data_IF_519996943754
#
_entry.id   IF_519996943754
#
_cell.length_a   1.000
_cell.length_b   1.000
_cell.length_c   1.000
_cell.angle_alpha   90.00
_cell.angle_beta   90.00
_cell.angle_gamma   90.00
#
_symmetry.space_group_name_H-M   'P 1'
#
loop_
_entity.id
_entity.type
_entity.pdbx_description
1 polymer ?
#
# COMPACT_ATOMS: atom_id res chain seq x y z
N UNK A 1 63.76 -76.42 -52.18
CA UNK A 1 64.69 -75.80 -53.10
C UNK A 1 64.44 -74.54 -52.40
N UNK A 2 66.32 -73.77 -52.26
CA UNK A 2 66.72 -72.51 -52.12
C UNK A 2 66.55 -72.22 -50.50
N UNK A 3 67.75 -71.42 -50.03
CA UNK A 3 68.42 -71.20 -48.34
C UNK A 3 67.47 -69.86 -47.90
N UNK A 4 67.12 -69.72 -46.60
CA UNK A 4 67.32 -68.23 -45.86
C UNK A 4 69.03 -68.41 -45.81
N UNK A 5 69.33 -66.99 -45.45
CA UNK A 5 69.85 -66.79 -44.66
C UNK A 5 69.68 -65.43 -44.05
N UNK A 6 69.84 -65.82 -42.16
CA UNK A 6 69.35 -65.19 -40.92
C UNK A 6 69.06 -63.68 -41.42
N UNK A 7 68.89 -63.22 -40.33
CA UNK A 7 69.67 -61.63 -39.84
C UNK A 7 68.40 -60.87 -38.88
N UNK A 8 68.60 -61.04 -37.42
CA UNK A 8 68.71 -60.29 -36.25
C UNK A 8 67.08 -59.57 -35.88
N UNK A 9 67.02 -60.05 -34.57
CA UNK A 9 66.21 -59.55 -33.82
C UNK A 9 66.25 -58.85 -32.86
N UNK A 10 65.84 -57.89 -33.22
CA UNK A 10 65.90 -56.64 -31.77
C UNK A 10 64.48 -56.40 -31.47
N UNK A 11 65.09 -57.02 -30.24
CA UNK A 11 63.60 -56.60 -29.32
C UNK A 11 63.41 -55.30 -28.92
N UNK A 12 62.53 -54.64 -29.42
CA UNK A 12 62.32 -53.51 -29.02
C UNK A 12 61.19 -53.55 -27.83
N UNK A 13 61.64 -52.71 -26.72
CA UNK A 13 61.46 -52.99 -25.68
C UNK A 13 60.03 -51.71 -25.54
N UNK A 14 59.25 -51.37 -26.45
CA UNK A 14 58.13 -51.06 -25.96
C UNK A 14 57.42 -50.83 -24.18
N UNK A 15 58.24 -49.85 -23.80
CA UNK A 15 58.15 -49.04 -22.55
C UNK A 15 56.96 -48.33 -22.80
N UNK A 16 55.54 -48.78 -22.49
CA UNK A 16 54.43 -48.32 -22.65
C UNK A 16 54.44 -47.09 -21.86
N UNK A 17 54.16 -45.91 -22.05
CA UNK A 17 54.10 -45.10 -21.77
C UNK A 17 52.84 -44.84 -21.04
N UNK A 18 53.25 -45.29 -19.42
CA UNK A 18 51.87 -45.14 -18.20
C UNK A 18 50.87 -44.09 -18.72
N UNK A 19 49.67 -44.18 -19.06
CA UNK A 19 48.54 -43.73 -19.34
C UNK A 19 48.44 -43.16 -17.97
N UNK A 20 48.68 -42.07 -17.54
CA UNK A 20 48.91 -41.29 -16.36
C UNK A 20 47.33 -40.71 -16.52
N UNK A 21 46.25 -41.52 -16.28
CA UNK A 21 45.29 -40.56 -16.02
C UNK A 21 44.95 -39.74 -14.85
N UNK A 22 44.86 -38.41 -15.69
CA UNK A 22 45.19 -37.33 -15.08
C UNK A 22 43.51 -37.12 -14.88
N UNK A 23 43.12 -37.77 -13.90
CA UNK A 23 41.87 -37.28 -12.83
C UNK A 23 42.02 -35.59 -12.40
N UNK A 24 41.76 -35.13 -13.56
CA UNK A 24 41.53 -33.41 -13.26
C UNK A 24 40.52 -34.04 -12.82
N UNK A 25 40.51 -34.18 -11.15
CA UNK A 25 39.29 -34.38 -10.33
C UNK A 25 39.22 -32.15 -10.37
N UNK A 26 37.99 -31.65 -11.18
CA UNK A 26 37.72 -30.50 -11.49
C UNK A 26 37.03 -30.77 -10.17
N UNK A 27 37.54 -30.30 -8.82
CA UNK A 27 36.31 -29.67 -7.61
C UNK A 27 36.13 -28.57 -8.75
N UNK A 28 34.46 -28.80 -9.33
CA UNK A 28 33.46 -27.77 -9.34
C UNK A 28 33.41 -27.74 -7.55
N UNK A 29 34.01 -27.32 -7.07
CA UNK A 29 33.29 -26.19 -6.30
C UNK A 29 32.40 -25.86 -6.59
N UNK A 30 31.12 -26.71 -7.08
CA UNK A 30 29.46 -26.07 -6.63
C UNK A 30 30.12 -24.72 -5.51
N UNK A 31 30.60 -23.91 -6.34
CA UNK A 31 29.91 -22.20 -5.91
C UNK A 31 28.77 -22.38 -5.72
N UNK A 32 28.06 -23.18 -4.61
CA UNK A 32 26.50 -22.45 -4.39
C UNK A 32 26.74 -21.06 -4.10
N UNK A 33 26.33 -20.28 -5.62
CA UNK A 33 26.38 -19.10 -5.71
C UNK A 33 24.97 -18.85 -3.87
N UNK A 34 25.88 -18.47 -3.47
CA UNK A 34 24.70 -17.90 -2.25
C UNK A 34 23.94 -16.85 -2.91
N UNK A 35 22.72 -16.74 -2.94
CA UNK A 35 21.78 -15.91 -3.76
C UNK A 35 22.03 -14.51 -2.98
N UNK A 36 22.75 -13.26 -3.82
CA UNK A 36 23.38 -12.37 -3.03
C UNK A 36 22.30 -11.27 -2.54
N UNK A 37 21.25 -12.06 -2.18
CA UNK A 37 20.22 -10.69 -1.75
C UNK A 37 19.79 -11.06 -0.59
N UNK A 38 19.36 -9.89 0.08
CA UNK A 38 19.11 -9.61 1.41
C UNK A 38 18.26 -10.70 1.76
N UNK A 39 18.91 -10.89 2.74
CA UNK A 39 18.37 -12.26 4.20
C UNK A 39 17.69 -12.02 5.52
N UNK A 40 16.57 -12.29 6.02
CA UNK A 40 15.46 -11.43 7.02
C UNK A 40 15.88 -12.33 8.06
N UNK A 41 16.80 -11.46 8.88
CA UNK A 41 17.82 -11.63 9.94
C UNK A 41 16.98 -11.59 11.33
N UNK A 42 15.84 -10.23 11.18
CA UNK A 42 14.50 -10.20 12.06
C UNK A 42 13.61 -9.83 11.89
N UNK A 43 12.39 -9.94 13.12
CA UNK A 43 11.03 -9.12 12.53
C UNK A 43 10.84 -8.52 13.18
N UNK A 44 11.02 -7.09 13.44
CA UNK A 44 10.21 -6.41 14.44
C UNK A 44 8.95 -6.07 14.95
N UNK A 45 8.90 -6.28 16.20
CA UNK A 45 6.74 -6.03 16.47
C UNK A 45 6.34 -4.92 15.68
N UNK A 46 7.15 -4.31 15.51
CA UNK A 46 6.35 -2.52 14.39
C UNK A 46 7.80 -2.11 13.69
N UNK A 47 7.15 -1.57 12.62
CA UNK A 47 7.80 -0.14 11.41
C UNK A 47 7.16 0.73 12.22
N UNK A 48 7.62 1.55 12.16
CA UNK A 48 7.58 3.68 11.79
C UNK A 48 8.13 4.14 10.79
N UNK A 49 7.24 4.41 9.89
CA UNK A 49 8.80 5.16 8.84
C UNK A 49 7.60 6.01 8.31
N UNK A 50 8.19 7.10 7.72
CA UNK A 50 7.96 8.41 6.60
C UNK A 50 7.52 8.51 5.53
N UNK A 51 6.48 8.43 4.74
CA UNK A 51 6.55 8.24 3.48
C UNK A 51 7.51 9.56 2.77
N UNK A 52 7.46 9.78 1.39
CA UNK A 52 7.52 10.73 0.69
C UNK A 52 7.03 12.34 1.00
N UNK A 53 5.97 12.35 0.91
CA UNK A 53 5.01 13.60 1.79
C UNK A 53 5.46 13.70 3.16
N UNK A 54 6.00 12.75 3.90
CA UNK A 54 6.13 13.57 5.39
C UNK A 54 4.31 12.56 6.17
N UNK A 55 4.11 11.66 5.19
CA UNK A 55 3.06 11.15 6.14
C UNK A 55 3.69 9.71 7.52
N UNK A 56 2.95 9.86 8.27
CA UNK A 56 4.10 8.58 9.48
C UNK A 56 3.06 7.41 8.88
N UNK A 57 4.11 6.05 8.16
CA UNK A 57 3.25 4.92 8.10
C UNK A 57 3.87 3.88 9.12
N UNK A 58 3.12 3.73 10.14
CA UNK A 58 3.07 2.48 11.38
C UNK A 58 2.50 1.00 10.76
N UNK A 59 3.73 0.25 10.59
CA UNK A 59 3.39 -1.67 10.68
C UNK A 59 3.42 -2.46 11.70
N UNK A 60 2.39 -3.03 11.94
CA UNK A 60 2.18 -3.90 12.76
C UNK A 60 3.10 -5.78 12.25
N UNK A 61 3.31 -6.06 13.61
CA UNK A 61 3.46 -7.67 13.15
C UNK A 61 3.42 -8.48 12.21
N UNK A 62 1.78 -8.56 12.15
CA UNK A 62 1.10 -8.80 10.53
C UNK A 62 1.97 -8.52 9.45
N UNK A 63 1.69 -7.62 9.02
CA UNK A 63 2.10 -6.53 7.98
C UNK A 63 3.66 -6.76 7.62
N UNK A 64 4.34 -6.73 8.95
CA UNK A 64 5.54 -7.23 8.70
C UNK A 64 5.89 -8.86 8.11
N UNK A 65 5.15 -9.43 9.16
CA UNK A 65 5.26 -11.20 8.04
C UNK A 65 5.07 -11.40 6.35
N UNK A 66 4.18 -10.13 5.94
CA UNK A 66 3.83 -10.17 4.92
C UNK A 66 5.16 -9.38 4.41
N UNK A 67 5.74 -8.39 4.74
CA UNK A 67 6.58 -7.75 4.08
C UNK A 67 7.86 -9.02 4.06
N UNK A 68 8.30 -10.17 5.53
CA UNK A 68 8.99 -10.81 5.12
C UNK A 68 8.80 -11.82 3.90
N UNK A 69 7.55 -12.04 3.37
CA UNK A 69 7.25 -13.29 2.73
C UNK A 69 8.01 -12.68 1.13
N UNK A 70 7.68 -11.26 0.96
CA UNK A 70 7.84 -10.35 -0.02
C UNK A 70 9.50 -10.47 -0.17
N UNK A 71 9.91 -10.15 0.85
CA UNK A 71 11.55 -10.47 0.94
C UNK A 71 12.64 -11.32 0.92
N UNK A 72 11.47 -12.58 1.53
CA UNK A 72 12.35 -14.19 1.04
C UNK A 72 11.72 -14.34 -0.07
N UNK A 73 10.80 -14.15 -1.11
CA UNK A 73 10.21 -14.64 -2.42
C UNK A 73 11.44 -13.91 -3.26
N UNK A 74 11.71 -12.40 -3.12
CA UNK A 74 12.54 -11.81 -4.06
C UNK A 74 13.98 -12.14 -4.42
N UNK A 75 14.64 -11.72 -2.76
CA UNK A 75 15.80 -12.87 -2.27
C UNK A 75 16.10 -14.10 -2.76
N UNK A 76 15.24 -14.94 -2.98
CA UNK A 76 15.43 -15.93 -3.98
C UNK A 76 15.08 -16.42 -5.42
N UNK A 77 14.43 -15.35 -5.83
CA UNK A 77 14.23 -14.67 -7.22
C UNK A 77 15.58 -14.28 -7.95
N UNK A 78 16.34 -15.25 -8.80
CA UNK A 78 17.05 -14.72 -10.03
C UNK A 78 16.56 -13.66 -10.81
N UNK A 79 17.64 -12.48 -10.30
CA UNK A 79 17.34 -10.97 -11.43
C UNK A 79 16.42 -9.85 -10.42
N UNK A 80 15.73 -10.27 -9.46
CA UNK A 80 15.57 -9.40 -8.93
C UNK A 80 16.12 -8.21 -7.96
N UNK A 81 16.71 -8.96 -6.90
CA UNK A 81 17.33 -7.94 -6.41
C UNK A 81 16.86 -7.08 -5.15
N UNK A 82 17.73 -6.08 -4.68
CA UNK A 82 17.62 -5.57 -3.68
C UNK A 82 16.37 -4.11 -4.33
N UNK A 83 16.83 -4.04 -5.12
CA UNK A 83 15.81 -3.03 -6.05
C UNK A 83 14.28 -3.18 -5.92
N UNK A 84 14.53 -4.80 -6.91
CA UNK A 84 13.45 -5.59 -6.94
C UNK A 84 12.23 -5.37 -6.07
N UNK A 85 12.81 -6.09 -4.63
CA UNK A 85 12.33 -6.02 -3.50
C UNK A 85 11.82 -4.56 -2.79
N UNK A 86 12.70 -4.04 -3.18
CA UNK A 86 11.73 -2.42 -2.28
C UNK A 86 10.90 -1.90 -3.64
N UNK A 87 10.87 -2.33 -4.77
CA UNK A 87 9.89 -2.36 -6.05
C UNK A 87 8.33 -2.63 -5.52
N UNK A 88 8.39 -3.98 -5.13
CA UNK A 88 7.44 -4.89 -4.55
C UNK A 88 6.91 -4.43 -3.26
N UNK A 89 8.03 -4.02 -2.20
CA UNK A 89 7.39 -3.52 -1.30
C UNK A 89 6.72 -1.64 -1.04
N UNK A 90 7.08 -1.20 -2.27
CA UNK A 90 6.23 0.27 -2.49
C UNK A 90 4.95 0.05 -3.28
N UNK A 91 4.64 -1.44 -3.90
CA UNK A 91 3.46 -1.92 -4.35
C UNK A 91 2.76 -2.03 -3.46
N UNK A 92 2.85 -3.16 -2.89
CA UNK A 92 2.36 -3.85 -1.47
C UNK A 92 1.56 -2.73 -0.55
N UNK A 93 2.79 -1.75 -0.42
CA UNK A 93 2.15 -0.79 0.66
C UNK A 93 0.84 0.03 0.06
N UNK A 94 1.29 0.43 -1.16
CA UNK A 94 0.13 1.21 -2.06
C UNK A 94 -0.89 1.10 -2.16
N UNK A 95 -0.94 -0.41 -2.56
CA UNK A 95 -2.09 -1.50 -3.06
C UNK A 95 -3.20 -1.81 -1.89
N UNK A 96 -2.55 -2.43 -0.88
CA UNK A 96 -3.24 -3.04 0.40
C UNK A 96 -2.53 -2.75 1.82
N UNK A 97 -1.24 -1.42 1.85
CA UNK A 97 -0.90 -1.37 2.90
C UNK A 97 -0.11 -2.91 3.22
N UNK A 98 0.20 -3.59 2.96
CA UNK A 98 0.93 -4.87 3.15
C UNK A 98 -0.28 -5.83 4.19
N UNK A 99 -1.44 -5.75 3.32
CA UNK A 99 -2.38 -6.56 4.30
C UNK A 99 -2.66 -7.61 3.03
N UNK A 100 -3.17 -8.78 3.73
CA UNK A 100 -3.33 -9.36 2.43
C UNK A 100 -4.96 -9.82 2.73
N UNK A 101 -6.08 -9.06 1.83
CA UNK A 101 -7.34 -8.53 1.52
C UNK A 101 -7.98 -10.07 1.16
N UNK A 102 -9.18 -10.30 1.20
CA UNK A 102 -10.27 -10.80 0.68
C UNK A 102 -10.62 -10.17 -0.40
N UNK A 103 -11.59 -10.71 -0.72
CA UNK A 103 -12.80 -9.78 -1.59
C UNK A 103 -14.46 -10.71 -1.45
N UNK A 104 -14.89 -10.41 0.04
CA UNK A 104 -15.96 -11.07 -0.20
C UNK A 104 -17.25 -11.09 -0.74
N UNK A 105 -17.60 -10.14 -1.86
CA UNK A 105 -17.98 -9.52 -2.57
C UNK A 105 -18.02 -9.85 -4.28
N UNK A 106 -17.11 -9.88 -4.55
CA UNK A 106 -16.75 -10.66 -5.55
C UNK A 106 -15.96 -11.76 -5.95
N UNK A 107 -16.05 -12.01 -4.88
CA UNK A 107 -15.09 -13.70 -4.54
C UNK A 107 -15.43 -14.40 -3.00
N UNK A 108 -16.64 -14.67 -2.76
CA UNK A 108 -17.00 -15.20 -1.51
C UNK A 108 -16.41 -16.45 -0.87
N UNK A 109 -15.68 -17.14 -1.52
CA UNK A 109 -15.13 -18.11 -1.16
C UNK A 109 -13.59 -17.80 -0.60
N UNK A 110 -12.73 -16.61 -1.18
CA UNK A 110 -11.40 -15.63 -0.48
C UNK A 110 -11.79 -15.28 0.81
N UNK A 111 -12.95 -15.10 1.35
CA UNK A 111 -12.51 -14.74 2.81
C UNK A 111 -12.85 -16.24 3.37
N UNK A 112 -12.85 -17.27 3.04
CA UNK A 112 -12.03 -18.70 3.99
C UNK A 112 -10.86 -19.31 3.70
N UNK A 113 -10.24 -17.63 3.36
CA UNK A 113 -8.57 -17.98 3.35
C UNK A 113 -7.63 -16.99 4.23
N UNK A 114 -6.72 -17.38 4.90
CA UNK A 114 -6.19 -16.34 5.71
C UNK A 114 -6.04 -15.21 5.28
N UNK A 115 -6.62 -14.00 6.01
CA UNK A 115 -7.15 -12.64 5.09
C UNK A 115 -6.88 -12.15 6.97
N UNK A 116 -6.25 -10.35 6.26
CA UNK A 116 -6.76 -9.20 7.15
C UNK A 116 -7.73 -8.38 7.70
N UNK A 117 -8.68 -8.75 6.15
CA UNK A 117 -9.64 -7.87 5.84
C UNK A 117 -10.54 -8.37 5.05
N UNK A 118 -11.30 -7.41 4.24
CA UNK A 118 -11.83 -7.33 3.10
C UNK A 118 -11.81 -6.11 2.34
N UNK A 119 -11.21 -6.00 1.15
CA UNK A 119 -11.23 -5.47 -0.03
C UNK A 119 -12.33 -5.09 -0.98
N UNK A 120 -12.92 -3.96 -1.20
CA UNK A 120 -14.27 -3.21 -1.12
C UNK A 120 -14.03 -2.32 -2.64
N UNK A 121 -12.89 -2.49 -3.02
CA UNK A 121 -12.22 -1.97 -4.77
C UNK A 121 -12.33 -2.73 -5.34
N UNK A 122 -13.09 -3.34 -6.28
CA UNK A 122 -13.37 -4.15 -8.05
C UNK A 122 -13.11 -5.81 -7.29
N UNK A 123 -12.53 -6.68 -8.50
CA UNK A 123 -12.47 -7.98 -7.60
C UNK A 123 -10.84 -8.12 -7.81
N UNK A 124 -10.60 -7.38 -6.75
CA UNK A 124 -9.15 -7.77 -6.28
C UNK A 124 -8.84 -8.25 -5.31
N UNK A 125 -7.87 -9.17 -5.15
CA UNK A 125 -7.45 -9.67 -3.87
C UNK A 125 -6.06 -9.70 -3.46
N UNK A 126 -5.45 -9.08 -2.11
CA UNK A 126 -4.50 -9.67 -1.53
C UNK A 126 -3.73 -8.70 -1.81
N UNK A 127 -2.39 -8.71 -1.25
CA UNK A 127 -0.65 -8.03 -1.16
C UNK A 127 -1.06 -7.03 -2.15
N UNK A 128 -0.93 -7.33 -3.07
CA UNK A 128 -1.06 -6.09 -4.35
C UNK A 128 -2.44 -6.06 -5.15
N UNK A 129 -3.41 -6.40 -4.09
CA UNK A 129 -4.72 -6.39 -5.10
C UNK A 129 -4.90 -7.11 -6.76
N UNK A 130 -3.98 -8.02 -6.72
CA UNK A 130 -4.71 -9.38 -8.19
C UNK A 130 -5.71 -9.43 -8.06
N UNK A 131 -5.88 -9.69 -9.54
CA UNK A 131 -7.63 -9.81 -9.95
C UNK A 131 -7.63 -11.01 -10.78
N UNK A 132 -7.96 -12.30 -10.44
CA UNK A 132 -8.60 -13.55 -11.07
C UNK A 132 -8.85 -13.28 -12.72
N UNK A 133 -9.44 -12.01 -13.08
CA UNK A 133 -10.54 -11.90 -14.25
C UNK A 133 -9.44 -11.39 -15.09
N UNK A 134 -8.32 -10.65 -14.66
CA UNK A 134 -7.35 -10.40 -15.53
C UNK A 134 -5.80 -11.33 -15.43
N UNK A 135 -6.18 -12.77 -15.10
CA UNK A 135 -5.36 -13.33 -15.65
C UNK A 135 -4.69 -14.26 -14.25
N UNK A 136 -4.03 -12.70 -13.68
CA UNK A 136 -2.82 -13.11 -12.36
C UNK A 136 -3.25 -14.22 -11.66
N UNK A 137 -3.94 -15.31 -11.48
CA UNK A 137 -4.40 -16.61 -10.93
C UNK A 137 -5.98 -17.32 -10.60
N UNK A 138 -5.90 -18.31 -9.83
CA UNK A 138 -7.13 -18.02 -9.06
C UNK A 138 -7.26 -17.74 -8.02
N UNK A 139 -8.34 -18.00 -7.06
CA UNK A 139 -8.72 -16.67 -6.04
C UNK A 139 -7.95 -17.50 -4.76
N UNK A 140 -7.84 -18.82 -5.25
CA UNK A 140 -6.82 -19.49 -4.20
C UNK A 140 -5.07 -19.11 -4.22
N UNK A 141 -5.13 -19.33 -5.13
CA UNK A 141 -3.67 -18.78 -5.66
C UNK A 141 -3.19 -17.19 -5.26
N UNK A 142 -4.39 -16.29 -5.75
CA UNK A 142 -4.22 -15.02 -4.97
C UNK A 142 -4.55 -14.75 -3.63
N UNK A 143 -4.99 -15.45 -3.01
CA UNK A 143 -4.88 -15.87 -1.80
C UNK A 143 -3.89 -16.30 -0.93
N UNK A 144 -2.58 -16.49 -1.39
CA UNK A 144 -1.92 -17.05 -1.38
C UNK A 144 -0.18 -15.65 -1.70
N UNK A 145 0.25 -15.61 0.23
CA UNK A 145 1.25 -14.36 -0.73
C UNK A 145 2.16 -14.98 -1.17
N UNK A 146 3.06 -16.23 -1.10
CA UNK A 146 3.97 -16.58 -1.64
C UNK A 146 3.81 -16.68 -3.02
N UNK A 147 2.70 -16.77 -3.63
CA UNK A 147 2.33 -17.23 -4.82
C UNK A 147 2.18 -15.46 -5.44
N UNK A 148 1.15 -14.74 -4.88
CA UNK A 148 1.36 -13.29 -4.92
C UNK A 148 2.58 -12.25 -5.29
N UNK A 149 3.72 -12.70 -4.15
CA UNK A 149 5.22 -12.19 -4.56
C UNK A 149 5.71 -12.88 -5.66
N UNK A 150 5.97 -13.91 -6.21
CA UNK A 150 6.01 -14.91 -7.02
C UNK A 150 5.47 -13.95 -8.58
N UNK A 151 4.47 -13.84 -8.29
CA UNK A 151 3.48 -13.22 -9.56
C UNK A 151 4.04 -12.17 -9.97
N UNK A 152 3.81 -11.07 -8.89
CA UNK A 152 4.17 -9.72 -9.04
C UNK A 152 5.70 -9.65 -9.65
N UNK A 153 6.96 -10.45 -9.06
CA UNK A 153 8.29 -10.68 -10.14
C UNK A 153 7.91 -11.12 -11.25
N UNK A 154 7.41 -11.79 -11.82
CA UNK A 154 7.26 -12.61 -12.84
C UNK A 154 8.50 -13.20 -13.53
N UNK A 155 8.43 -13.35 -14.78
CA UNK A 155 9.76 -13.70 -15.74
C UNK A 155 8.67 -15.27 -15.94
N UNK A 156 10.21 -15.53 -17.35
CA UNK A 156 9.31 -16.56 -17.49
C UNK A 156 8.96 -17.95 -17.23
N UNK A 157 9.25 -18.15 -16.26
CA UNK A 157 9.16 -19.19 -15.36
C UNK A 157 8.05 -19.06 -13.76
N UNK A 158 7.70 -17.47 -13.90
CA UNK A 158 6.47 -17.12 -13.03
C UNK A 158 5.33 -17.80 -13.29
N UNK A 159 4.70 -17.76 -11.89
CA UNK A 159 3.49 -18.84 -11.95
C UNK A 159 2.15 -18.56 -12.96
N UNK A 160 1.90 -17.80 -12.72
CA UNK A 160 1.32 -16.78 -14.05
C UNK A 160 1.32 -17.13 -15.21
N UNK A 161 2.10 -17.79 -16.17
CA UNK A 161 2.98 -17.84 -17.41
C UNK A 161 3.18 -16.86 -17.87
N UNK A 162 3.39 -15.52 -17.39
CA UNK A 162 4.21 -14.49 -18.07
C UNK A 162 2.68 -13.49 -18.37
N UNK A 163 1.92 -13.61 -18.08
CA UNK A 163 0.58 -12.96 -18.41
C UNK A 163 -0.12 -12.49 -17.41
N UNK A 164 -0.50 -11.75 -16.50
CA UNK A 164 -0.14 -10.37 -16.76
C UNK A 164 1.37 -10.19 -16.40
N UNK A 165 1.73 -9.29 -16.81
CA UNK A 165 3.41 -9.37 -16.84
C UNK A 165 3.79 -8.79 -15.62
N UNK A 166 5.38 -9.74 -14.76
CA UNK A 166 5.40 -8.95 -13.66
C UNK A 166 6.58 -8.23 -13.83
N UNK A 167 7.26 -7.81 -12.94
CA UNK A 167 8.55 -6.92 -13.03
C UNK A 167 9.98 -7.66 -13.81
N UNK A 168 9.98 -8.73 -13.93
CA UNK A 168 10.95 -9.21 -14.64
C UNK A 168 10.59 -9.00 -15.72
N UNK A 169 9.07 -8.96 -16.17
CA UNK A 169 8.92 -8.71 -17.49
C UNK A 169 9.32 -8.03 -18.65
N UNK A 170 9.16 -6.75 -17.81
CA UNK A 170 9.85 -5.68 -17.89
C UNK A 170 11.07 -5.02 -18.80
N UNK A 171 11.58 -4.33 -19.47
CA UNK A 171 12.90 -4.49 -20.19
C UNK A 171 13.52 -3.56 -19.70
N UNK A 172 14.18 -3.65 -19.46
CA UNK A 172 15.53 -2.40 -18.23
C UNK A 172 14.36 -1.34 -16.65
N UNK A 173 13.82 -2.79 -16.22
CA UNK A 173 13.03 -2.07 -15.48
C UNK A 173 13.93 -1.46 -13.86
N UNK A 174 14.93 -2.29 -13.93
CA UNK A 174 16.42 -1.77 -13.45
C UNK A 174 16.76 -0.21 -13.32
N UNK A 175 16.75 0.50 -14.64
CA UNK A 175 16.99 1.60 -15.27
C UNK A 175 16.30 3.12 -15.07
N UNK A 176 14.72 2.43 -14.66
CA UNK A 176 13.59 3.34 -14.13
C UNK A 176 13.65 3.78 -12.63
N UNK A 177 12.75 5.04 -12.52
CA UNK A 177 12.85 4.79 -11.09
C UNK A 177 11.46 4.00 -10.41
N UNK A 178 11.99 3.47 -9.09
CA UNK A 178 11.56 2.10 -8.93
C UNK A 178 9.98 2.25 -8.73
N UNK A 179 9.28 3.75 -8.62
CA UNK A 179 7.90 4.06 -8.36
C UNK A 179 7.19 3.96 -9.85
N UNK A 180 8.25 4.26 -10.75
CA UNK A 180 7.43 3.53 -12.63
C UNK A 180 7.03 2.21 -12.73
N UNK A 181 8.79 1.22 -12.24
CA UNK A 181 8.92 0.21 -12.03
C UNK A 181 7.49 -0.54 -11.51
N UNK A 182 7.06 -0.04 -10.08
CA UNK A 182 5.82 -0.94 -9.94
C UNK A 182 4.52 -0.54 -10.30
N UNK A 183 4.50 0.44 -10.55
CA UNK A 183 3.11 1.46 -11.75
C UNK A 183 3.40 0.18 -13.31
N UNK A 184 4.15 -0.01 -13.58
CA UNK A 184 4.43 -0.42 -14.79
C UNK A 184 4.16 -2.08 -14.75
N UNK A 185 4.31 -2.60 -13.39
CA UNK A 185 3.87 -4.16 -13.34
C UNK A 185 2.16 -3.92 -13.18
N UNK A 186 1.79 -3.18 -11.87
CA UNK A 186 0.50 -3.12 -11.46
C UNK A 186 -0.91 -2.03 -12.57
N UNK A 187 -0.26 -1.61 -13.77
CA UNK A 187 -0.83 -0.52 -14.90
C UNK A 187 -2.09 -0.37 -13.98
N UNK A 188 -1.69 0.63 -12.84
CA UNK A 188 -2.97 1.57 -11.80
C UNK A 188 -3.06 2.54 -12.69
N UNK A 189 -4.33 3.81 -12.93
CA UNK A 189 -4.63 4.59 -13.19
C UNK A 189 -3.92 6.03 -12.53
N UNK A 190 -3.23 5.63 -11.87
CA UNK A 190 -2.18 6.62 -10.78
C UNK A 190 -0.75 6.36 -10.78
N UNK A 191 -0.15 6.94 -11.54
CA UNK A 191 1.40 6.50 -12.17
C UNK A 191 2.20 6.98 -11.10
N UNK A 192 1.83 7.92 -10.21
CA UNK A 192 3.13 8.49 -8.94
C UNK A 192 2.47 7.81 -7.81
N UNK A 193 1.61 7.34 -7.03
CA UNK A 193 1.43 6.63 -6.32
C UNK A 193 2.31 5.89 -5.28
N UNK A 194 3.10 5.15 -6.05
CA UNK A 194 4.07 4.15 -5.68
C UNK A 194 5.14 4.68 -5.80
N UNK A 195 5.54 6.05 -5.44
CA UNK A 195 6.97 6.64 -5.55
C UNK A 195 6.98 7.31 -4.32
N UNK A 196 5.79 7.53 -3.36
CA UNK A 196 5.51 7.94 -1.99
C UNK A 196 5.76 6.88 -0.97
N UNK A 197 5.65 5.71 -1.28
CA UNK A 197 5.99 4.58 -0.29
C UNK A 197 7.83 4.01 -0.40
N UNK A 198 8.71 4.84 -1.31
CA UNK A 198 9.55 4.49 -1.12
C UNK A 198 10.45 4.56 -0.57
N UNK A 199 10.92 5.81 0.44
CA UNK A 199 10.65 5.57 2.06
C UNK A 199 10.72 4.80 3.09
N UNK A 200 9.38 4.05 2.95
CA UNK A 200 8.91 3.24 3.82
C UNK A 200 9.01 1.82 3.95
N UNK A 201 9.45 1.65 2.31
CA UNK A 201 9.60 0.15 2.01
C UNK A 201 11.24 0.04 2.03
N UNK A 202 12.31 1.06 2.01
CA UNK A 202 13.24 1.17 2.42
C UNK A 202 13.85 1.03 3.93
N UNK A 203 12.77 1.47 4.53
CA UNK A 203 12.70 1.04 6.08
C UNK A 203 12.31 -0.24 6.60
N UNK A 204 11.23 -1.14 6.13
CA UNK A 204 10.88 -2.17 6.23
C UNK A 204 11.82 -3.36 5.68
N UNK A 205 12.64 -2.79 4.84
CA UNK A 205 14.05 -3.43 4.20
C UNK A 205 14.80 -3.62 5.32
N UNK A 206 15.58 -2.73 5.80
CA UNK A 206 16.71 -1.98 6.35
C UNK A 206 16.28 -2.99 7.48
N UNK A 207 15.12 -2.56 8.46
CA UNK A 207 14.72 -3.26 9.67
C UNK A 207 14.74 -5.41 9.80
N UNK A 208 14.11 -5.75 8.70
CA UNK A 208 14.14 -7.16 8.22
C UNK A 208 15.41 -7.72 7.90
N UNK A 209 16.43 -6.94 7.88
CA UNK A 209 17.82 -7.11 7.12
C UNK A 209 19.16 -7.01 8.64
N UNK A 210 18.50 -5.72 9.30
CA UNK A 210 19.63 -5.26 10.00
C UNK A 210 20.13 -6.58 11.07
N UNK A 211 21.77 -6.93 11.40
CA UNK A 211 21.92 -7.49 12.15
C UNK A 211 21.31 -7.79 13.34
N UNK A 212 21.07 -8.58 13.84
CA UNK A 212 19.99 -8.84 14.94
C UNK A 212 21.15 -8.58 16.50
N UNK A 213 20.57 -7.95 17.23
CA UNK A 213 21.47 -7.31 18.89
C UNK A 213 22.58 -8.49 18.90
N UNK A 214 22.95 -9.38 18.69
CA UNK A 214 23.60 -11.08 19.01
C UNK A 214 25.26 -10.76 17.88
N UNK A 215 25.36 -9.94 16.94
CA UNK A 215 25.93 -10.07 16.07
C UNK A 215 27.00 -8.53 15.73
N UNK A 216 27.56 -8.15 16.89
CA UNK A 216 28.03 -6.72 17.01
C UNK A 216 29.86 -7.34 16.77
N UNK A 217 30.30 -7.51 15.73
CA UNK A 217 32.01 -7.62 15.67
C UNK A 217 32.13 -5.97 15.89
N UNK A 218 32.98 -6.38 17.42
CA UNK A 218 33.64 -5.18 18.13
C UNK A 218 34.71 -4.33 16.69
N UNK A 219 34.61 -2.80 16.30
CA UNK A 219 35.66 -2.09 15.74
C UNK A 219 35.11 -0.78 16.05
N UNK A 220 36.07 0.48 16.11
CA UNK A 220 36.06 0.92 17.10
C UNK A 220 35.84 2.64 16.09
N UNK A 221 34.75 3.07 17.51
CA UNK A 221 34.40 4.57 18.08
C UNK A 221 35.35 5.53 16.56
N UNK A 222 34.37 6.07 16.21
CA UNK A 222 34.48 7.69 14.96
C UNK A 222 33.28 8.14 15.20
N UNK A 223 33.47 8.93 16.53
CA UNK A 223 32.93 10.52 16.24
C UNK A 223 32.64 11.34 14.79
N UNK A 224 31.68 11.98 14.61
CA UNK A 224 30.32 12.74 15.17
C UNK A 224 29.75 13.52 13.51
N UNK A 225 28.54 13.76 13.63
CA UNK A 225 27.72 14.85 14.53
C UNK A 225 26.57 14.78 14.50
N UNK A 226 25.79 15.68 15.52
CA UNK A 226 24.22 15.57 15.70
C UNK A 226 23.69 16.74 14.51
N UNK A 227 22.61 16.28 14.49
CA UNK A 227 21.50 17.57 14.33
C UNK A 227 20.03 16.92 15.05
N UNK A 228 19.84 17.95 15.89
CA UNK A 228 18.35 17.77 16.66
C UNK A 228 17.44 18.24 15.72
N UNK A 229 16.40 17.49 15.17
CA UNK A 229 15.15 18.21 15.00
C UNK A 229 14.13 17.90 15.69
N UNK A 230 13.35 19.13 16.71
CA UNK A 230 12.66 18.95 17.63
C UNK A 230 11.14 17.85 17.26
N UNK A 231 11.38 17.56 18.87
CA UNK A 231 10.38 16.75 19.12
C UNK A 231 8.56 17.51 18.45
N UNK A 232 8.22 16.18 17.74
CA UNK A 232 6.55 16.84 17.22
C UNK A 232 5.57 16.29 18.41
N UNK A 233 5.04 17.19 18.31
CA UNK A 233 3.50 17.65 19.71
C UNK A 233 2.44 16.74 19.00
N UNK A 234 2.76 15.96 19.91
CA UNK A 234 1.35 14.84 20.07
C UNK A 234 0.02 15.43 19.32
N UNK A 235 -0.28 15.19 18.10
CA UNK A 235 -1.70 15.14 18.07
C UNK A 235 -2.68 15.33 19.28
N UNK A 236 -3.78 16.27 19.96
CA UNK A 236 -4.05 15.79 21.01
C UNK A 236 -5.09 14.72 20.96
N UNK A 237 -4.61 13.57 21.61
CA UNK A 237 -6.30 12.94 22.00
C UNK A 237 -7.48 13.03 21.91
N UNK A 238 -8.18 14.26 21.09
CA UNK A 238 -9.80 14.56 21.69
C UNK A 238 -10.87 13.26 21.86
N UNK A 239 -11.98 13.55 22.18
CA UNK A 239 -12.96 12.74 22.48
C UNK A 239 -14.19 13.51 22.10
N UNK A 240 -13.88 14.96 21.68
CA UNK A 240 -15.07 15.85 20.68
C UNK A 240 -15.70 15.73 19.65
N UNK A 241 -16.54 15.31 19.43
CA UNK A 241 -17.01 14.81 17.89
C UNK A 241 -18.18 15.93 17.95
N UNK A 242 -18.31 16.24 16.47
CA UNK A 242 -19.75 17.33 16.10
C UNK A 242 -20.45 17.02 14.64
N UNK A 243 -21.72 17.17 14.78
CA UNK A 243 -22.29 16.83 12.93
C UNK A 243 -21.78 17.89 12.00
N UNK A 244 -21.38 17.12 11.05
CA UNK A 244 -20.73 17.29 9.65
C UNK A 244 -21.14 19.03 9.27
N UNK A 245 -22.29 19.44 9.77
CA UNK A 245 -23.16 20.17 8.86
C UNK A 245 -24.32 20.73 10.40
N UNK A 246 -24.28 22.72 9.98
CA UNK A 246 -25.02 23.05 10.97
C UNK A 246 -26.18 22.12 11.08
N UNK A 247 -26.42 22.77 12.61
CA UNK A 247 -28.15 22.50 12.62
C UNK A 247 -29.03 22.87 11.80
N UNK A 248 -30.20 22.43 11.90
CA UNK A 248 -31.02 22.86 11.02
C UNK A 248 -30.95 23.22 9.54
N UNK A 249 -29.77 22.71 8.61
CA UNK A 249 -29.37 23.09 7.39
C UNK A 249 -29.86 22.26 6.58
N UNK A 250 -29.60 20.88 7.01
CA UNK A 250 -29.90 19.46 6.24
C UNK A 250 -31.06 18.43 6.87
N UNK A 251 -31.07 17.85 5.78
CA UNK A 251 -32.07 16.65 6.10
C UNK A 251 -31.47 14.93 5.82
N UNK A 252 -31.91 13.97 6.66
CA UNK A 252 -31.29 12.75 6.06
C UNK A 252 -32.24 12.44 4.81
N UNK A 253 -31.43 12.05 4.05
CA UNK A 253 -31.87 11.49 2.83
C UNK A 253 -31.61 9.69 2.66
N UNK A 254 -30.78 9.40 2.53
CA UNK A 254 -30.31 8.08 2.23
C UNK A 254 -29.20 7.66 2.84
N UNK A 255 -29.08 6.33 3.58
CA UNK A 255 -28.60 5.57 4.48
C UNK A 255 -27.11 4.53 4.00
N UNK A 256 -26.12 4.27 4.72
CA UNK A 256 -25.24 3.62 4.31
C UNK A 256 -25.86 1.98 3.82
N UNK A 257 -25.19 1.11 2.79
CA UNK A 257 -25.32 -0.41 3.08
C UNK A 257 -26.19 -0.42 1.23
N UNK A 258 -26.43 -1.75 1.51
CA UNK A 258 -26.29 -2.23 0.04
C UNK A 258 -27.47 -1.68 -0.35
N UNK A 259 -27.46 -0.88 -2.18
CA UNK A 259 -29.20 -0.55 -2.80
C UNK A 259 -28.85 -0.51 -3.72
N UNK A 260 -30.06 -0.88 -4.31
CA UNK A 260 -30.38 -1.03 -5.94
C UNK A 260 -30.56 -0.31 -6.78
N UNK A 261 -29.85 -0.08 -7.54
CA UNK A 261 -29.46 0.44 -8.27
C UNK A 261 -31.18 0.80 -9.55
N UNK A 262 -31.68 1.84 -9.13
CA UNK A 262 -33.12 2.38 -10.19
C UNK A 262 -33.25 2.02 -11.43
N UNK A 263 -32.02 1.92 -11.95
CA UNK A 263 -31.68 2.31 -14.02
C UNK A 263 -31.88 0.65 -14.26
N UNK A 264 -30.82 -0.08 -13.38
CA UNK A 264 -30.31 -1.05 -13.50
C UNK A 264 -30.24 -2.46 -12.95
N UNK A 265 -30.97 -2.56 -11.35
CA UNK A 265 -31.55 -3.65 -11.20
C UNK A 265 -30.44 -4.33 -10.39
N UNK A 266 -29.09 -3.38 -10.56
CA UNK A 266 -27.96 -3.87 -9.61
C UNK A 266 -27.85 -3.23 -8.32
N UNK A 267 -27.26 -4.47 -7.41
CA UNK A 267 -26.66 -4.25 -6.01
C UNK A 267 -25.43 -3.38 -6.13
N UNK A 268 -25.50 -2.28 -5.80
CA UNK A 268 -24.47 -1.14 -5.69
C UNK A 268 -24.19 -0.96 -4.16
N UNK A 269 -22.98 -0.07 -3.31
CA UNK A 269 -23.02 0.06 -2.08
C UNK A 269 -22.76 1.46 -1.42
N UNK A 270 -23.91 1.62 -0.79
CA UNK A 270 -23.26 3.32 -0.06
C UNK A 270 -22.60 3.26 0.70
N UNK A 271 -21.40 3.71 0.92
CA UNK A 271 -20.14 3.71 2.09
C UNK A 271 -20.09 4.81 2.65
N UNK A 272 -21.82 5.98 2.89
CA UNK A 272 -21.62 6.53 3.49
C UNK A 272 -23.07 6.76 3.87
N UNK A 273 -23.47 8.38 4.28
CA UNK A 273 -24.82 8.76 4.31
C UNK A 273 -24.68 9.90 3.61
N UNK A 274 -25.85 10.54 3.08
CA UNK A 274 -26.63 11.66 2.27
C UNK A 274 -27.20 12.68 2.90
N UNK A 275 -27.26 13.66 2.92
CA UNK A 275 -27.90 14.84 3.89
C UNK A 275 -27.57 15.88 3.43
N UNK A 276 -29.12 15.98 2.25
CA UNK A 276 -29.08 17.15 1.31
C UNK A 276 -29.14 18.45 2.48
N UNK A 277 -28.69 18.97 1.65
CA UNK A 277 -28.71 20.86 2.20
C UNK A 277 -28.64 21.44 1.34
N UNK A 278 -28.66 22.96 1.31
CA UNK A 278 -28.55 23.89 -0.19
C UNK A 278 -27.11 23.84 -0.09
N UNK A 279 -26.92 24.29 -1.54
CA UNK A 279 -25.39 24.02 -2.26
C UNK A 279 -24.77 25.42 -1.67
N UNK A 280 -23.84 25.68 -0.75
CA UNK A 280 -22.99 26.68 -0.49
C UNK A 280 -23.41 26.70 1.23
N UNK A 281 -24.15 25.59 2.03
CA UNK A 281 -24.10 24.82 3.08
C UNK A 281 -22.51 24.87 3.70
N UNK A 282 -21.92 25.42 4.74
CA UNK A 282 -20.94 25.24 5.47
C UNK A 282 -20.75 23.68 5.94
N UNK A 283 -19.50 22.86 5.14
CA UNK A 283 -19.05 21.61 6.26
C UNK A 283 -18.11 21.55 6.68
N UNK A 284 -18.30 20.67 8.25
CA UNK A 284 -17.59 20.99 9.25
C UNK A 284 -16.64 19.66 9.22
N UNK A 285 -15.63 19.91 9.75
CA UNK A 285 -14.45 18.65 10.39
C UNK A 285 -15.76 18.47 11.36
N UNK A 286 -15.54 16.72 11.76
CA UNK A 286 -16.16 16.15 12.78
C UNK A 286 -15.74 16.12 13.93
N UNK A 287 -14.28 16.19 14.16
CA UNK A 287 -13.35 15.87 14.79
C UNK A 287 -11.97 16.65 14.60
N UNK A 288 -11.08 16.93 15.94
CA UNK A 288 -9.75 17.35 15.42
C UNK A 288 -9.06 15.98 14.32
N UNK A 289 -8.06 17.11 13.63
CA UNK A 289 -7.51 15.73 13.03
C UNK A 289 -6.61 16.52 11.93
N UNK A 290 -5.74 16.00 10.58
CA UNK A 290 -5.14 16.28 10.04
C UNK A 290 -5.99 15.83 8.75
N UNK A 291 -5.90 16.80 7.72
CA UNK A 291 -6.27 16.42 6.01
C UNK A 291 -5.30 15.38 6.09
N UNK A 292 -5.81 14.17 5.57
CA UNK A 292 -5.21 13.45 4.67
C UNK A 292 -5.31 12.92 3.23
N UNK A 293 -6.33 13.74 2.66
CA UNK A 293 -6.49 13.97 1.31
C UNK A 293 -7.77 15.01 0.79
N UNK A 294 -7.18 16.05 -0.12
CA UNK A 294 -7.99 16.74 -1.10
C UNK A 294 -7.80 16.59 -3.12
N UNK A 295 -8.96 15.90 -2.72
CA UNK A 295 -9.03 15.13 -4.26
C UNK A 295 -10.25 15.64 -5.04
N UNK A 296 -9.79 15.29 -6.29
CA UNK A 296 -11.69 15.40 -7.15
C UNK A 296 -11.59 13.92 -8.26
N UNK A 297 -12.57 14.01 -8.10
CA UNK A 297 -12.88 12.53 -9.38
C UNK A 297 -14.24 12.41 -9.70
N UNK A 298 -14.51 11.67 -10.63
CA UNK A 298 -16.28 11.90 -11.53
C UNK A 298 -17.02 11.09 -10.57
N UNK A 299 -16.14 10.21 -9.50
CA UNK A 299 -17.33 9.76 -8.76
C UNK A 299 -17.73 10.84 -7.64
N UNK A 300 -17.04 11.11 -6.37
CA UNK A 300 -16.88 11.34 -5.02
C UNK A 300 -17.14 13.06 -5.45
N UNK A 301 -17.16 13.37 -6.61
CA UNK A 301 -16.58 14.83 -6.85
C UNK A 301 -15.32 15.40 -6.01
N UNK A 302 -15.63 16.66 -5.53
CA UNK A 302 -14.59 16.89 -4.72
C UNK A 302 -14.60 16.42 -3.85
N UNK A 303 -13.67 15.96 -3.09
CA UNK A 303 -13.43 15.44 -1.62
C UNK A 303 -12.15 15.88 -0.90
N UNK A 304 -12.27 15.45 0.59
CA UNK A 304 -11.95 16.09 1.45
C UNK A 304 -11.90 14.84 2.64
N UNK A 305 -10.84 13.70 3.01
CA UNK A 305 -10.21 12.96 3.91
C UNK A 305 -9.17 13.64 4.78
N UNK A 306 -9.96 12.83 6.44
CA UNK A 306 -9.44 13.85 7.28
C UNK A 306 -9.44 12.70 8.36
N UNK A 307 -8.07 12.54 8.81
CA UNK A 307 -7.41 11.41 9.78
C UNK A 307 -7.40 12.35 11.08
N UNK A 308 -8.29 11.28 11.84
CA UNK A 308 -8.37 11.29 13.78
C UNK A 308 -7.79 10.35 14.39
N UNK A 309 -7.33 11.22 15.68
CA UNK A 309 -7.82 10.55 16.55
C UNK A 309 -8.45 10.64 17.75
N UNK A 310 -9.42 9.44 17.91
CA UNK A 310 -10.44 9.48 19.03
C UNK A 310 -9.90 8.41 19.79
N UNK A 311 -10.44 8.94 20.82
CA UNK A 311 -9.35 8.06 22.00
C UNK A 311 -8.82 7.21 22.01
N UNK A 312 -7.47 7.18 20.97
CA UNK A 312 -6.76 7.05 21.00
C UNK A 312 -6.28 6.05 19.84
N UNK A 313 -7.88 6.06 19.04
CA UNK A 313 -8.11 5.03 17.87
C UNK A 313 -7.36 5.65 16.87
N UNK A 314 -7.75 5.54 15.91
CA UNK A 314 -7.18 6.14 14.28
C UNK A 314 -8.73 5.73 13.81
N UNK A 315 -9.55 6.68 12.97
CA UNK A 315 -10.68 7.35 12.33
C UNK A 315 -10.04 8.24 11.46
N UNK A 316 -10.45 7.78 9.76
CA UNK A 316 -10.90 8.81 8.67
C UNK A 316 -12.21 9.13 8.68
N UNK A 317 -12.39 10.23 8.01
CA UNK A 317 -13.64 10.62 7.34
C UNK A 317 -13.43 11.53 6.47
N UNK A 318 -14.35 11.10 5.06
CA UNK A 318 -14.69 11.78 3.92
C UNK A 318 -16.02 13.01 3.52
N UNK A 319 -15.68 13.63 3.04
CA UNK A 319 -16.88 14.55 2.65
C UNK A 319 -16.31 14.98 1.41
N UNK A 320 -17.82 14.04 0.26
CA UNK A 320 -17.70 14.52 -0.94
C UNK A 320 -18.59 15.06 -1.30
N UNK A 321 -18.71 15.34 -2.93
CA UNK A 321 -19.80 16.23 -3.83
C UNK A 321 -19.51 17.49 -3.18
N UNK A 322 -18.54 17.90 -2.97
CA UNK A 322 -18.18 19.52 -2.36
C UNK A 322 -18.38 20.48 -3.14
N UNK A 323 -18.67 21.52 -3.13
CA UNK A 323 -18.66 22.54 -4.38
C UNK A 323 -17.46 23.30 -4.94
N UNK A 324 -17.50 23.43 -5.79
CA UNK A 324 -16.25 23.88 -6.69
C UNK A 324 -15.57 25.37 -6.41
N UNK A 325 -14.42 25.49 -5.85
CA UNK A 325 -13.61 26.63 -5.49
C UNK A 325 -14.09 26.77 -3.71
N UNK A 326 -15.31 25.71 -3.05
CA UNK A 326 -15.23 25.98 -2.15
C UNK A 326 -14.76 25.02 -0.85
N UNK A 327 -13.11 24.54 -0.78
CA UNK A 327 -12.70 23.78 -0.29
C UNK A 327 -11.85 24.60 0.60
N UNK A 328 -11.39 24.57 1.55
CA UNK A 328 -11.02 25.58 2.69
C UNK A 328 -9.58 25.41 2.88
N UNK A 329 -9.09 23.84 2.88
CA UNK A 329 -8.15 23.35 3.48
C UNK A 329 -7.07 22.85 2.39
N UNK A 330 -5.94 22.11 2.50
CA UNK A 330 -5.06 21.39 1.88
C UNK A 330 -4.69 20.18 2.74
N UNK A 331 -4.20 18.81 1.76
CA UNK A 331 -3.49 17.89 2.34
C UNK A 331 -2.22 18.41 3.37
N UNK A 332 -2.26 17.99 4.94
CA UNK A 332 -1.64 18.33 5.81
C UNK A 332 -1.85 19.15 6.57
N UNK A 333 -3.14 20.01 6.43
CA UNK A 333 -3.48 20.72 7.24
C UNK A 333 -3.71 20.47 8.80
N UNK A 334 -3.96 20.89 9.86
CA UNK A 334 -4.69 20.43 11.58
C UNK A 334 -6.30 21.28 11.12
N UNK A 335 -6.73 20.25 11.58
CA UNK A 335 -8.30 21.13 11.53
C UNK A 335 -8.30 20.32 12.94
N UNK A 336 -9.27 21.32 13.37
CA UNK A 336 -10.41 21.61 14.63
C UNK A 336 -11.82 20.92 14.62
N UNK A 337 -12.57 20.31 15.54
CA UNK A 337 -13.59 20.10 15.65
C UNK A 337 -14.87 21.21 15.21
N UNK A 338 -15.20 21.04 14.21
CA UNK A 338 -16.44 21.95 14.03
C UNK A 338 -15.86 23.61 12.60
N UNK A 339 -14.80 23.20 12.83
CA UNK A 339 -13.90 23.94 11.94
C UNK A 339 -14.74 23.48 10.17
N UNK A 340 -14.77 24.82 9.44
CA UNK A 340 -15.48 24.83 8.36
C UNK A 340 -14.41 24.48 6.67
N UNK A 341 -14.54 23.31 6.87
CA UNK A 341 -13.31 22.69 5.60
C UNK A 341 -13.90 22.86 4.28
N UNK A 342 -15.22 22.89 3.76
CA UNK A 342 -15.55 22.98 2.90
C UNK A 342 -17.06 23.60 2.42
N UNK A 343 -17.48 24.02 1.46
CA UNK A 343 -18.89 23.86 1.02
C UNK A 343 -19.76 22.66 0.59
N UNK A 344 -21.05 22.51 1.06
CA UNK A 344 -22.14 21.25 0.33
C UNK A 344 -22.02 21.96 -1.18
N UNK A 345 -21.91 20.81 -2.64
CA UNK A 345 -22.44 20.96 -3.70
C UNK A 345 -23.43 19.72 -4.13
N UNK A 346 -22.46 19.82 -5.41
CA UNK A 346 -23.10 18.58 -6.11
C UNK A 346 -22.33 17.83 -7.36
N UNK A 347 -20.89 17.77 -6.81
CA UNK A 347 -20.09 17.60 -7.86
C UNK A 347 -19.74 16.19 -7.99
N UNK A 348 -18.67 15.78 -8.97
CA UNK A 348 -18.85 14.43 -9.21
C UNK A 348 -20.85 13.94 -9.90
N UNK A 349 -20.10 12.11 -9.48
CA UNK A 349 -21.74 11.86 -9.59
C UNK A 349 -22.96 12.00 -8.43
N UNK A 350 -23.02 13.61 -8.34
CA UNK A 350 -24.37 13.76 -7.68
C UNK A 350 -25.85 14.26 -8.09
N UNK A 351 -26.83 13.73 -8.13
CA UNK A 351 -28.04 13.78 -8.69
C UNK A 351 -28.67 15.74 -8.10
N UNK A 352 -27.78 15.60 -7.08
CA UNK A 352 -28.33 17.30 -6.68
C UNK A 352 -27.85 18.00 -5.10
N UNK A 353 -27.47 18.76 -4.42
CA UNK A 353 -27.20 19.33 -3.65
C UNK A 353 -27.02 18.27 -2.13
N UNK A 354 -26.13 17.75 -1.64
CA UNK A 354 -26.21 16.69 -0.89
C UNK A 354 -24.22 16.87 0.17
N UNK A 355 -24.39 16.43 1.01
CA UNK A 355 -22.76 16.08 1.85
C UNK A 355 -23.37 14.55 1.35
N UNK A 356 -21.99 13.53 0.89
CA UNK A 356 -21.90 12.56 1.04
C UNK A 356 -20.93 12.11 2.40
N UNK A 357 -21.08 11.42 3.58
CA UNK A 357 -20.43 11.56 4.52
C UNK A 357 -20.20 10.30 4.91
N UNK A 358 -18.53 9.77 4.81
CA UNK A 358 -18.25 8.70 5.46
C UNK A 358 -17.43 8.48 6.66
N UNK A 359 -17.34 7.27 7.22
CA UNK A 359 -16.38 7.17 8.42
C UNK A 359 -15.92 6.01 8.56
N UNK A 360 -14.42 5.41 9.00
CA UNK A 360 -13.46 4.75 8.47
C UNK A 360 -13.10 4.28 9.75
N UNK A 361 -13.40 3.53 10.76
CA UNK A 361 -12.28 3.49 11.54
C UNK A 361 -11.00 2.66 11.75
N UNK A 362 -10.12 2.88 11.73
CA UNK A 362 -8.63 2.16 11.42
C UNK A 362 -8.48 2.57 10.57
N UNK A 363 -8.74 3.87 9.79
CA UNK A 363 -8.10 4.78 8.42
C UNK A 363 -9.44 4.58 7.08
N UNK A 364 -9.04 5.17 6.12
CA UNK A 364 -10.11 5.07 5.05
C UNK A 364 -9.82 3.59 3.94
N UNK A 365 -10.11 2.86 4.56
CA UNK A 365 -10.53 1.47 3.91
C UNK A 365 -11.77 0.87 4.66
N UNK A 366 -12.22 0.78 5.92
CA UNK A 366 -13.45 -0.02 5.78
C UNK A 366 -14.65 1.15 6.77
N UNK A 367 -15.30 1.54 5.62
CA UNK A 367 -16.39 2.32 5.51
C UNK A 367 -17.35 1.55 6.61
N UNK A 368 -17.71 2.21 7.61
CA UNK A 368 -19.09 1.84 8.78
C UNK A 368 -20.31 2.66 8.55
N UNK A 369 -20.93 2.60 9.00
CA UNK A 369 -22.43 3.44 8.85
C UNK A 369 -22.27 4.70 9.68
N UNK A 370 -22.49 5.25 9.34
CA UNK A 370 -21.66 6.72 10.13
C UNK A 370 -22.63 7.35 11.24
N UNK A 371 -24.29 6.61 10.75
CA UNK A 371 -25.29 7.16 11.75
C UNK A 371 -25.39 6.41 13.42
N UNK A 372 -25.18 5.44 13.46
CA UNK A 372 -24.75 4.88 14.95
C UNK A 372 -23.37 5.40 15.34
N UNK A 373 -22.55 5.00 14.48
CA UNK A 373 -21.41 5.85 14.91
C UNK A 373 -21.26 7.07 15.50
N UNK A 374 -21.65 8.17 14.37
CA UNK A 374 -22.21 9.88 15.46
C UNK A 374 -22.83 9.75 16.72
N UNK A 375 -23.94 8.79 16.82
CA UNK A 375 -25.04 8.74 18.47
C UNK A 375 -23.73 8.05 19.24
N UNK A 376 -22.98 7.01 18.83
CA UNK A 376 -22.13 6.46 20.02
C UNK A 376 -21.30 7.60 20.44
N UNK A 377 -20.91 8.41 19.57
CA UNK A 377 -19.57 9.36 19.83
C UNK A 377 -20.30 10.79 20.55
N UNK A 378 -21.21 10.83 20.59
CA UNK A 378 -22.40 11.86 21.22
C UNK A 378 -22.17 13.43 20.87
N UNK A 379 -22.24 13.15 19.29
CA UNK A 379 -21.28 14.02 18.19
C UNK A 379 -22.69 15.58 18.59
N UNK A 380 -22.31 16.62 19.51
CA UNK A 380 -22.90 17.45 19.33
C UNK A 380 -23.42 18.56 17.73
N UNK A 381 -24.46 18.80 18.30
CA UNK A 381 -25.30 19.90 17.05
C UNK A 381 -24.33 21.44 17.21
N UNK A 382 -23.88 21.86 16.52
CA UNK A 382 -23.18 22.91 16.45
C UNK A 382 -24.03 24.31 16.10
N UNK A 383 -24.59 25.29 16.93
CA UNK A 383 -25.86 26.37 15.93
C UNK A 383 -25.06 26.62 15.07
N UNK A 384 -26.31 26.79 14.07
CA UNK A 384 -26.01 27.77 12.54
C UNK A 384 -25.02 29.15 12.77
N UNK A 385 -23.91 28.79 12.91
CA UNK A 385 -23.27 30.44 12.61
C UNK A 385 -23.70 31.35 11.75
N UNK A 386 -24.00 32.56 12.28
CA UNK A 386 -24.02 33.88 11.71
C UNK A 386 -23.63 33.70 10.75
N UNK A 387 -23.31 34.78 9.49
CA UNK A 387 -22.38 34.81 8.75
C UNK A 387 -21.33 35.84 9.13
N UNK A 388 -20.28 35.35 9.16
CA UNK A 388 -19.18 36.33 9.73
C UNK A 388 -19.51 37.81 9.09
N UNK A 389 -20.05 38.71 9.65
CA UNK A 389 -20.02 40.64 8.96
C UNK A 389 -18.22 41.11 9.03
N UNK A 390 -18.98 41.22 7.37
CA UNK A 390 -17.45 41.87 7.38
C UNK A 390 -17.82 43.05 7.58
N UNK A 391 -16.75 43.65 8.60
CA UNK A 391 -16.83 45.47 9.00
C UNK A 391 -15.89 45.59 7.95
N UNK A 392 -16.44 46.40 6.95
CA UNK A 392 -16.07 46.95 6.02
C UNK A 392 -16.05 48.32 6.39
N UNK A 393 -15.07 49.77 6.31
CA UNK A 393 -15.23 50.93 6.39
C UNK A 393 -14.74 51.61 7.57
N UNK A 394 -14.12 52.72 8.17
CA UNK A 394 -13.25 53.61 7.15
C UNK A 394 -13.24 54.68 8.28
N UNK A 395 -11.95 55.19 8.28
CA UNK A 395 -11.52 56.22 8.17
C UNK A 395 -11.51 57.20 9.62
N UNK A 396 -10.40 57.68 10.00
CA UNK A 396 -9.98 58.96 9.98
C UNK A 396 -8.55 59.14 10.39
#
# INVERSE_FOLDING_TARGET
MHKLPPFVVFPVLLLGPSLALLVVTVFASASTSTPCGPVVTAVPGEVTATTTSGASVRLDGVQLGHAVTIVRVGGATEGVGRDGIVVALMAALAESRLRMLANATAYPESAGFANDGDGSDHDSLGLFQMRPAAGWGSVAELMDADYQAQAFFGGPDGPNGGSPRGLLDIPGWQSVPKGVAAQSVEVSAHSDRYAEFGPVAEAILASLTAPGPGEATIGPSGSSEMVEAAADTPAASTTFVVFPLPEGTWRWTSGYGPRIHPVHGTATFHAGVDYVAPAGTPVLAVADGVVSDVSANQRSGNLVVIDHRLNGQAVATAYAHLLGGSVLVREGDPVTAGQQIAAVGSTGAATGPHLHFEVHPGGFYAPVDPEPWLAAHAAGQLKKAAPAACTTGSER
#
